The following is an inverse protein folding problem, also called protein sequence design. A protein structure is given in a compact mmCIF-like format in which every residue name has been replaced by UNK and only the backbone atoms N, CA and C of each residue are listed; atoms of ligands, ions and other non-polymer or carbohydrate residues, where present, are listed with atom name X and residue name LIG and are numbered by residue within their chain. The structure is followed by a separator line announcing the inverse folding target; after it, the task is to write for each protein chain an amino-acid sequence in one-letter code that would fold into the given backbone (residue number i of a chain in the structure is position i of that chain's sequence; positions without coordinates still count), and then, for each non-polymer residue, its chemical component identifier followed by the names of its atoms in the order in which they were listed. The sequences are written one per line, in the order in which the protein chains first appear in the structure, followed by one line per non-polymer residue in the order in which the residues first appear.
data_IF_008498256174
#
_entry.id   IF_008498256174
#
_cell.length_a   1.000
_cell.length_b   1.000
_cell.length_c   1.000
_cell.angle_alpha   90.00
_cell.angle_beta   90.00
_cell.angle_gamma   90.00
#
_symmetry.space_group_name_H-M   'P 1'
#
loop_
_entity.id
_entity.type
_entity.pdbx_description
1 polymer ?
#
# COMPACT_ATOMS: atom_id res chain seq x y z
N UNK A 1 3.81 -20.43 45.06
CA UNK A 1 4.36 -19.76 43.62
C UNK A 1 5.43 -19.33 44.01
N UNK A 2 6.83 -19.22 43.14
CA UNK A 2 7.89 -19.23 43.04
C UNK A 2 8.47 -19.00 41.74
N UNK A 3 8.46 -17.39 41.57
CA UNK A 3 9.07 -16.59 40.28
C UNK A 3 10.36 -17.16 40.20
N UNK A 4 10.28 -17.79 39.29
CA UNK A 4 11.90 -18.12 38.36
C UNK A 4 11.64 -17.41 37.69
N UNK A 5 13.11 -16.55 37.71
CA UNK A 5 13.66 -15.59 36.83
C UNK A 5 14.81 -16.43 36.21
N UNK A 6 14.98 -16.49 34.58
CA UNK A 6 16.66 -17.26 34.80
C UNK A 6 17.31 -16.30 33.21
N UNK A 7 18.46 -15.75 33.98
CA UNK A 7 19.35 -14.93 32.81
C UNK A 7 19.81 -15.80 31.76
N UNK A 8 20.47 -14.74 31.06
CA UNK A 8 21.53 -14.69 29.95
C UNK A 8 21.54 -13.76 29.12
N UNK A 9 22.87 -13.37 28.67
CA UNK A 9 24.13 -13.47 28.96
C UNK A 9 24.69 -12.02 28.80
N UNK A 10 25.54 -11.75 29.49
CA UNK A 10 26.92 -11.02 29.36
C UNK A 10 28.04 -11.46 28.51
N UNK A 11 27.76 -10.83 27.16
CA UNK A 11 29.08 -10.31 26.75
C UNK A 11 29.76 -9.22 26.63
N UNK A 12 30.99 -9.69 27.48
CA UNK A 12 31.92 -8.10 28.00
C UNK A 12 32.81 -8.43 26.87
N UNK A 13 32.95 -7.29 25.56
CA UNK A 13 34.47 -7.18 25.16
C UNK A 13 35.32 -6.15 25.93
N UNK A 14 36.54 -7.02 25.89
CA UNK A 14 37.65 -5.93 26.75
C UNK A 14 38.22 -4.68 26.30
N UNK A 15 37.99 -3.61 27.41
CA UNK A 15 38.28 -2.18 27.20
C UNK A 15 40.18 -1.89 27.13
N UNK A 16 40.66 -1.29 25.97
CA UNK A 16 41.60 -0.76 26.29
C UNK A 16 42.13 0.46 25.68
N UNK A 17 42.15 1.86 25.99
CA UNK A 17 42.52 2.60 25.97
C UNK A 17 41.80 3.76 26.23
N UNK A 18 42.25 4.47 27.40
CA UNK A 18 43.68 5.59 27.66
C UNK A 18 43.34 6.54 26.59
N UNK A 19 42.79 7.97 27.31
CA UNK A 19 43.36 9.08 27.12
C UNK A 19 42.14 9.97 26.28
N UNK A 20 41.12 10.78 26.77
CA UNK A 20 41.01 11.80 26.27
C UNK A 20 39.19 12.00 26.33
N UNK A 21 38.93 13.46 26.50
CA UNK A 21 37.07 13.52 26.61
C UNK A 21 36.56 14.40 25.05
N UNK A 22 35.21 14.44 25.66
CA UNK A 22 34.66 13.68 24.20
C UNK A 22 34.36 14.24 23.07
N UNK A 23 34.19 13.46 22.13
CA UNK A 23 34.25 13.50 20.93
C UNK A 23 32.32 14.02 20.41
N UNK A 24 32.13 15.18 20.30
CA UNK A 24 30.71 15.53 19.92
C UNK A 24 30.68 15.34 17.94
N UNK A 25 30.37 14.34 17.61
CA UNK A 25 29.38 14.64 16.24
C UNK A 25 29.02 13.03 15.94
N UNK A 26 28.02 12.78 15.79
CA UNK A 26 27.30 12.39 14.48
C UNK A 26 27.01 10.34 14.27
N UNK A 27 26.45 10.04 15.84
CA UNK A 27 25.78 9.09 15.05
C UNK A 27 24.90 9.06 13.88
N UNK A 28 25.34 8.95 13.05
CA UNK A 28 24.10 9.14 11.83
C UNK A 28 24.41 8.00 10.83
N UNK A 29 24.18 6.42 10.97
CA UNK A 29 24.20 5.71 10.28
C UNK A 29 23.31 4.45 10.83
N UNK A 30 22.25 4.15 10.86
CA UNK A 30 21.25 2.75 10.54
C UNK A 30 19.73 3.09 10.77
N UNK A 31 19.39 3.53 9.96
CA UNK A 31 17.74 3.97 10.24
C UNK A 31 16.62 3.55 8.28
N UNK A 32 17.57 3.68 7.82
CA UNK A 32 16.81 2.98 6.74
C UNK A 32 16.47 1.77 6.19
N UNK A 33 17.49 0.61 6.08
CA UNK A 33 16.48 -0.07 6.15
C UNK A 33 15.05 -0.83 6.76
N UNK A 34 15.36 -0.60 7.85
CA UNK A 34 13.74 -0.94 8.81
C UNK A 34 12.57 -0.07 8.35
N UNK A 35 13.01 1.30 7.85
CA UNK A 35 11.80 2.10 7.51
C UNK A 35 11.00 2.05 6.62
N UNK A 36 12.27 1.10 5.45
CA UNK A 36 11.94 0.12 4.35
C UNK A 36 10.64 -0.56 3.95
N UNK A 37 11.55 -1.46 4.90
CA UNK A 37 10.41 -2.71 5.26
C UNK A 37 9.20 -2.67 5.70
N UNK A 38 9.11 -1.57 6.76
CA UNK A 38 7.72 -1.56 7.34
C UNK A 38 6.99 -0.71 5.76
N UNK A 39 7.51 0.20 5.29
CA UNK A 39 6.39 0.88 4.36
C UNK A 39 6.04 -0.63 2.94
N UNK A 40 6.90 -1.24 2.91
CA UNK A 40 6.62 -2.67 2.60
C UNK A 40 5.29 -3.49 2.77
N UNK A 41 5.52 -3.62 3.99
CA UNK A 41 4.60 -4.25 4.63
C UNK A 41 3.49 -3.38 4.92
N UNK A 42 3.54 -2.21 4.93
CA UNK A 42 2.42 -1.80 4.56
C UNK A 42 1.51 -1.84 3.69
N UNK A 43 2.32 -1.63 2.66
CA UNK A 43 2.22 -1.96 1.36
C UNK A 43 1.31 -3.14 0.62
N UNK A 44 1.59 -3.81 1.36
CA UNK A 44 1.33 -5.16 1.29
C UNK A 44 -0.23 -5.47 1.75
N UNK A 45 -0.45 -4.78 3.12
CA UNK A 45 -1.79 -4.90 4.05
C UNK A 45 -2.69 -4.32 3.35
N UNK A 46 -2.48 -3.06 2.87
CA UNK A 46 -3.19 -2.36 1.87
C UNK A 46 -3.77 -2.87 0.74
N UNK A 47 -2.81 -3.79 -0.16
CA UNK A 47 -2.87 -4.37 -1.32
C UNK A 47 -4.02 -5.40 -1.04
N UNK A 48 -3.58 -6.02 -0.17
CA UNK A 48 -4.62 -7.40 0.50
C UNK A 48 -5.92 -6.78 0.99
N UNK A 49 -6.09 -5.61 1.47
CA UNK A 49 -7.20 -5.12 1.53
C UNK A 49 -8.31 -5.09 0.33
N UNK A 50 -7.39 -4.50 -0.83
CA UNK A 50 -7.73 -4.11 -1.17
C UNK A 50 -8.21 -5.46 -2.56
N UNK A 51 -7.87 -5.66 -2.38
CA UNK A 51 -7.70 -7.07 -3.52
C UNK A 51 -8.56 -8.15 -3.05
N UNK A 52 -9.21 -8.53 -2.18
CA UNK A 52 -10.10 -8.84 -0.92
C UNK A 52 -11.79 -8.02 -1.37
N UNK A 53 -11.63 -6.64 -1.42
CA UNK A 53 -12.34 -6.19 -1.53
C UNK A 53 -13.43 -6.22 -2.96
N UNK A 54 -12.31 -5.82 -3.85
CA UNK A 54 -12.55 -6.25 -5.27
C UNK A 54 -13.10 -7.56 -5.57
N UNK A 55 -12.40 -8.97 -5.01
CA UNK A 55 -13.08 -10.45 -5.27
C UNK A 55 -14.48 -10.26 -4.93
N UNK A 56 -14.64 -9.16 -3.57
CA UNK A 56 -16.08 -9.69 -2.76
C UNK A 56 -17.13 -9.04 -3.62
N UNK A 57 -16.31 -8.09 -4.34
CA UNK A 57 -17.53 -7.06 -4.90
C UNK A 57 -17.86 -7.98 -6.44
N UNK A 58 -17.08 -8.69 -6.60
CA UNK A 58 -17.17 -9.53 -8.06
C UNK A 58 -17.12 -8.42 -9.21
N UNK A 59 -16.22 -7.68 -9.44
CA UNK A 59 -15.76 -6.76 -10.46
C UNK A 59 -15.63 -7.23 -11.42
N UNK A 60 -16.67 -7.37 -12.51
CA UNK A 60 -16.59 -7.51 -13.93
C UNK A 60 -15.99 -6.57 -15.19
N UNK A 61 -15.96 -5.17 -14.91
CA UNK A 61 -15.44 -4.48 -15.36
C UNK A 61 -16.45 -3.88 -16.62
N UNK A 62 -17.69 -3.92 -16.29
CA UNK A 62 -18.93 -3.43 -16.88
C UNK A 62 -19.86 -2.19 -15.73
N UNK A 63 -19.15 -2.50 -14.34
CA UNK A 63 -19.96 -1.61 -13.65
C UNK A 63 -18.73 -1.04 -12.97
N UNK A 64 -19.25 0.57 -12.50
CA UNK A 64 -18.85 0.92 -11.50
C UNK A 64 -19.01 1.28 -10.02
N UNK A 65 -18.51 1.51 -9.35
CA UNK A 65 -18.33 1.84 -7.92
C UNK A 65 -17.97 2.46 -7.01
N UNK A 66 -18.74 2.35 -5.80
CA UNK A 66 -18.64 3.82 -5.06
C UNK A 66 -17.32 3.80 -4.26
N UNK A 67 -16.52 4.59 -4.14
CA UNK A 67 -15.31 5.12 -3.42
C UNK A 67 -15.23 4.51 -2.03
N UNK A 68 -16.10 4.19 -1.90
CA UNK A 68 -16.45 4.71 -0.01
C UNK A 68 -16.57 2.68 0.11
N UNK A 69 -16.53 2.07 -1.20
CA UNK A 69 -16.42 0.35 -0.30
C UNK A 69 -15.18 0.10 -0.05
N UNK A 70 -14.05 1.19 -0.54
CA UNK A 70 -12.44 0.78 -0.15
C UNK A 70 -12.49 1.35 1.30
N UNK A 71 -11.87 0.36 1.96
CA UNK A 71 -11.45 0.60 3.43
C UNK A 71 -9.97 2.06 2.86
N UNK A 72 -9.52 1.94 2.30
CA UNK A 72 -8.56 2.49 2.05
C UNK A 72 -8.51 3.91 1.00
N UNK A 73 -7.92 4.99 1.05
CA UNK A 73 -8.15 5.95 -0.17
C UNK A 73 -7.96 5.54 -1.48
N UNK A 74 -8.32 6.05 -2.67
CA UNK A 74 -7.43 5.54 -3.65
C UNK A 74 -6.20 5.84 -3.97
N UNK A 75 -5.84 7.17 -3.63
CA UNK A 75 -4.17 7.33 -3.41
C UNK A 75 -3.49 6.47 -2.55
N UNK A 76 -4.07 5.82 -1.22
CA UNK A 76 -2.92 5.12 -0.46
C UNK A 76 -3.03 3.92 -1.04
N UNK A 77 -4.21 3.73 -2.49
CA UNK A 77 -4.01 2.21 -2.70
C UNK A 77 -3.08 2.24 -4.08
N UNK A 78 -2.75 3.21 -4.77
CA UNK A 78 -2.04 3.40 -5.87
C UNK A 78 -0.66 3.42 -5.23
N UNK A 79 -0.22 4.26 -4.28
CA UNK A 79 0.67 3.94 -3.77
C UNK A 79 1.46 3.15 -2.95
N UNK A 80 0.84 2.26 -2.89
CA UNK A 80 1.02 0.92 -1.67
C UNK A 80 1.29 -0.14 -2.66
N UNK A 81 0.65 -0.07 -4.33
CA UNK A 81 1.07 -0.94 -5.49
C UNK A 81 2.82 -0.49 -6.41
N UNK A 82 2.58 1.08 -6.07
CA UNK A 82 3.67 1.33 -6.91
C UNK A 82 4.89 1.08 -5.68
N UNK A 83 4.66 1.12 -4.57
CA UNK A 83 5.81 0.76 -3.62
C UNK A 83 6.02 -0.72 -4.21
N UNK A 84 4.98 -1.61 -4.29
CA UNK A 84 4.82 -3.02 -4.09
C UNK A 84 5.50 -3.69 -5.85
N UNK A 85 5.32 -2.83 -6.60
CA UNK A 85 5.58 -2.55 -8.35
C UNK A 85 7.46 -2.37 -8.02
N UNK A 86 7.88 -1.16 -7.52
CA UNK A 86 9.91 -0.62 -7.29
C UNK A 86 9.93 -2.02 -6.85
N UNK A 87 9.66 -3.08 -5.64
CA UNK A 87 10.38 -3.77 -4.62
C UNK A 87 10.38 -4.99 -5.04
N UNK A 88 9.72 -5.33 -6.31
CA UNK A 88 9.79 -6.83 -7.09
C UNK A 88 10.12 -6.86 -8.03
N UNK A 89 10.86 -8.21 -8.41
CA UNK A 89 11.78 -7.93 -9.66
C UNK A 89 10.74 -9.03 -10.51
N UNK A 90 9.72 -9.58 -10.64
CA UNK A 90 8.85 -10.41 -10.95
C UNK A 90 7.77 -9.83 -11.75
N UNK A 91 7.95 -9.82 -13.40
CA UNK A 91 7.36 -9.25 -14.31
C UNK A 91 5.82 -9.24 -14.19
N UNK A 92 5.41 -10.68 -14.03
CA UNK A 92 4.18 -11.22 -14.01
C UNK A 92 3.61 -10.35 -12.47
N UNK A 93 3.59 -10.31 -11.58
CA UNK A 93 3.70 -9.52 -10.14
C UNK A 93 3.62 -7.92 -10.81
N UNK A 94 4.28 -7.45 -11.27
CA UNK A 94 4.08 -6.29 -11.81
C UNK A 94 3.39 -5.90 -12.58
N UNK A 95 3.06 -6.72 -13.61
CA UNK A 95 1.49 -6.30 -14.48
C UNK A 95 0.56 -6.63 -13.67
N UNK A 96 0.14 -7.58 -12.63
CA UNK A 96 -0.71 -7.44 -11.42
C UNK A 96 -0.83 -6.25 -10.80
N UNK A 97 0.39 -6.27 -9.88
CA UNK A 97 -0.26 -4.28 -9.78
C UNK A 97 -0.87 -3.55 -10.39
N UNK A 98 0.16 -3.01 -11.63
CA UNK A 98 -0.61 -2.31 -12.71
C UNK A 98 -1.89 -2.46 -13.07
N UNK A 99 -2.23 -3.96 -13.23
CA UNK A 99 -3.74 -3.92 -13.29
C UNK A 99 -4.50 -3.70 -12.12
N UNK A 100 -4.16 -4.35 -11.36
CA UNK A 100 -4.82 -3.31 -9.50
C UNK A 100 -5.13 -2.24 -9.64
N UNK A 101 -4.03 -1.15 -10.27
CA UNK A 101 -4.16 0.87 -10.30
C UNK A 101 -5.28 0.68 -11.18
N UNK A 102 -5.39 0.06 -12.69
CA UNK A 102 -6.25 0.12 -13.76
C UNK A 102 -7.50 -0.01 -13.27
N UNK A 103 -7.79 -1.14 -12.72
CA UNK A 103 -9.46 -1.67 -11.71
C UNK A 103 -9.48 -0.17 -10.96
N UNK A 104 -8.83 0.50 -9.77
CA UNK A 104 -9.23 2.21 -9.34
C UNK A 104 -10.28 2.69 -10.16
N UNK A 105 -9.69 3.16 -11.14
CA UNK A 105 -10.33 3.93 -12.09
C UNK A 105 -11.80 3.53 -12.15
N UNK A 106 -12.39 2.18 -11.82
CA UNK A 106 -13.68 1.69 -11.50
C UNK A 106 -14.50 2.48 -10.45
N UNK A 107 -13.59 2.82 -9.44
CA UNK A 107 -14.23 3.81 -8.10
C UNK A 107 -14.50 4.85 -8.28
N UNK A 108 -15.52 4.90 -8.56
CA UNK A 108 -16.29 6.62 -8.29
C UNK A 108 -17.16 7.19 -7.36
N UNK A 109 -16.80 8.69 -6.88
CA UNK A 109 -17.64 9.00 -6.08
C UNK A 109 -18.93 9.27 -6.18
N UNK A 110 -19.79 9.31 -5.75
CA UNK A 110 -21.81 9.64 -5.71
C UNK A 110 -22.13 9.09 -6.40
N UNK A 111 -21.38 7.29 -6.51
CA UNK A 111 -22.57 6.05 -7.55
C UNK A 111 -23.29 5.57 -6.32
N UNK A 112 -22.92 6.00 -5.18
CA UNK A 112 -24.27 4.52 -4.08
C UNK A 112 -23.50 3.30 -4.08
N UNK A 113 -24.62 2.61 -3.01
CA UNK A 113 -23.97 1.53 -2.56
C UNK A 113 -24.79 0.15 -3.72
N UNK A 114 -25.51 0.40 -4.86
CA UNK A 114 -25.09 -0.51 -5.72
C UNK A 114 -24.16 -0.22 -7.05
N UNK A 115 -24.00 -1.26 -7.71
CA UNK A 115 -22.97 -0.56 -8.52
C UNK A 115 -24.06 -0.50 -9.88
N UNK A 116 -23.22 0.64 -10.86
CA UNK A 116 -24.14 1.13 -12.15
C UNK A 116 -23.28 0.92 -13.28
N UNK A 117 -24.03 0.56 -14.04
CA UNK A 117 -23.65 0.19 -15.54
C UNK A 117 -22.71 1.26 -16.30
N UNK A 118 -21.66 1.08 -16.88
CA UNK A 118 -20.56 2.00 -17.34
C UNK A 118 -21.66 2.88 -18.39
N UNK A 119 -22.45 2.68 -19.11
CA UNK A 119 -23.33 2.66 -19.99
C UNK A 119 -24.51 3.90 -19.53
N UNK A 120 -24.48 4.29 -18.05
CA UNK A 120 -25.89 4.72 -17.51
C UNK A 120 -24.72 6.24 -18.03
N UNK A 121 -25.79 7.13 -17.13
CA UNK A 121 -25.17 8.68 -17.55
C UNK A 121 -24.54 8.84 -15.97
N UNK A 122 -23.22 9.11 -16.18
CA UNK A 122 -22.92 10.34 -14.53
C UNK A 122 -22.41 11.23 -14.84
N UNK A 123 -21.93 12.07 -14.13
CA UNK A 123 -21.59 13.68 -14.06
C UNK A 123 -21.23 14.04 -15.19
N UNK A 124 -21.98 15.36 -15.12
CA UNK A 124 -21.83 15.82 -16.05
C UNK A 124 -22.04 15.97 -17.35
N UNK A 125 -23.44 15.01 -18.31
CA UNK A 125 -24.11 14.39 -19.01
C UNK A 125 -22.80 13.25 -19.70
N UNK A 126 -22.04 12.71 -18.94
CA UNK A 126 -21.21 12.29 -19.53
C UNK A 126 -21.64 10.63 -19.41
N UNK A 127 -21.31 9.22 -19.87
CA UNK A 127 -21.56 8.12 -19.25
C UNK A 127 -20.49 7.58 -18.49
N UNK A 128 -21.05 6.91 -17.36
CA UNK A 128 -19.90 6.43 -16.62
C UNK A 128 -18.42 5.61 -17.22
N UNK A 129 -18.58 4.75 -18.25
CA UNK A 129 -17.28 4.75 -19.31
C UNK A 129 -16.68 5.95 -19.50
N UNK A 130 -17.17 6.90 -19.88
CA UNK A 130 -16.24 8.44 -20.29
C UNK A 130 -15.55 8.74 -19.15
N UNK A 131 -16.40 8.34 -18.22
CA UNK A 131 -15.77 8.78 -16.78
C UNK A 131 -14.51 7.88 -16.67
N UNK A 132 -14.60 7.09 -16.23
CA UNK A 132 -13.80 5.72 -16.03
C UNK A 132 -12.64 5.69 -16.88
N UNK A 133 -12.53 5.75 -18.48
CA UNK A 133 -11.72 5.77 -19.21
C UNK A 133 -10.65 7.07 -19.02
N UNK A 134 -11.43 8.72 -18.39
CA UNK A 134 -10.73 9.49 -18.42
C UNK A 134 -9.53 9.72 -17.06
N UNK A 135 -9.97 8.46 -16.10
CA UNK A 135 -9.06 8.75 -15.06
C UNK A 135 -8.19 7.19 -15.46
N UNK A 136 -8.26 6.61 -16.23
CA UNK A 136 -7.47 5.64 -16.44
C UNK A 136 -6.37 6.31 -16.87
N UNK A 137 -6.57 7.10 -18.09
CA UNK A 137 -5.33 8.25 -18.50
C UNK A 137 -5.02 9.03 -17.72
N UNK A 138 -4.79 8.92 -16.46
CA UNK A 138 -4.31 9.80 -15.44
C UNK A 138 -3.48 8.93 -14.49
N UNK A 139 -3.83 7.99 -13.83
CA UNK A 139 -3.36 6.95 -13.77
C UNK A 139 -1.84 6.86 -13.96
#
# INVERSE_FOLDING_TARGET
MIRILILAIVSVISLSAQSAPPAASEAQATSAPAAEAQAVENAAQVMQAYMSQVSTLGMDGQSVYDVSLLSNSKSDIRDALLTLINVTDDEETKSNYQTGIVILAFFQPDVGATPISLEETGPGDKTWRQVVEAEMQKQ
#
